data_IF_363016343867
#
_entry.id   IF_363016343867
#
_cell.length_a   1.000
_cell.length_b   1.000
_cell.length_c   1.000
_cell.angle_alpha   90.00
_cell.angle_beta   90.00
_cell.angle_gamma   90.00
#
_symmetry.space_group_name_H-M   'P 1'
#
loop_
_entity.id
_entity.type
_entity.pdbx_description
1 polymer ?
#
# COMPACT_ATOMS: atom_id res chain seq x y z
N UNK A 1 12.26 -26.23 -21.53
CA UNK A 1 12.18 -24.76 -21.53
C UNK A 1 11.60 -24.54 -22.78
N UNK A 2 10.51 -23.72 -23.21
CA UNK A 2 9.95 -23.08 -24.20
C UNK A 2 11.23 -21.80 -24.34
N UNK A 3 12.08 -21.78 -24.73
CA UNK A 3 12.68 -20.58 -25.34
C UNK A 3 12.27 -18.92 -26.12
N UNK A 4 10.91 -19.53 -27.35
CA UNK A 4 10.52 -18.45 -27.83
C UNK A 4 9.34 -17.99 -26.80
N UNK A 5 8.90 -18.31 -26.10
CA UNK A 5 7.69 -17.82 -25.00
C UNK A 5 9.15 -17.12 -23.97
N UNK A 6 9.89 -17.13 -23.76
CA UNK A 6 10.98 -16.14 -22.97
C UNK A 6 11.34 -14.80 -23.96
N UNK A 7 11.86 -15.11 -25.52
CA UNK A 7 12.49 -14.25 -25.89
C UNK A 7 10.93 -13.29 -26.47
N UNK A 8 10.07 -13.70 -27.04
CA UNK A 8 8.70 -13.07 -26.72
C UNK A 8 8.36 -12.16 -25.76
N UNK A 9 8.30 -12.98 -24.60
CA UNK A 9 7.38 -11.49 -23.44
C UNK A 9 9.27 -10.91 -22.97
N UNK A 10 10.28 -10.99 -23.05
CA UNK A 10 11.23 -10.28 -23.16
C UNK A 10 11.49 -8.88 -24.48
N UNK A 11 10.54 -9.23 -25.11
CA UNK A 11 10.75 -8.37 -26.53
C UNK A 11 9.77 -7.39 -26.46
N UNK A 12 8.15 -8.06 -25.44
CA UNK A 12 7.67 -7.44 -25.59
C UNK A 12 6.99 -6.29 -24.26
N UNK A 13 8.26 -6.97 -23.13
CA UNK A 13 8.72 -6.18 -21.94
C UNK A 13 9.50 -4.68 -22.51
N UNK A 14 10.38 -5.32 -23.18
CA UNK A 14 11.25 -4.12 -23.73
C UNK A 14 10.47 -3.26 -24.79
N UNK A 15 9.76 -3.84 -25.42
CA UNK A 15 8.96 -2.63 -26.56
C UNK A 15 7.85 -1.44 -25.41
N UNK A 16 7.73 -2.39 -24.29
CA UNK A 16 6.44 -1.36 -23.53
C UNK A 16 7.55 -0.41 -22.78
N UNK A 17 8.83 -1.04 -21.87
CA UNK A 17 9.88 0.07 -21.67
C UNK A 17 10.22 1.29 -22.62
N UNK A 18 10.38 0.96 -23.76
CA UNK A 18 10.78 2.03 -25.26
C UNK A 18 9.67 2.81 -25.09
N UNK A 19 8.60 2.10 -25.50
CA UNK A 19 7.49 3.02 -25.73
C UNK A 19 6.64 3.91 -24.96
N UNK A 20 6.96 5.31 -25.62
CA UNK A 20 7.16 6.63 -24.13
C UNK A 20 8.15 6.88 -23.28
N UNK A 21 9.05 6.55 -23.53
CA UNK A 21 10.49 6.37 -22.43
C UNK A 21 11.02 7.71 -22.09
N UNK A 22 10.35 8.78 -23.27
CA UNK A 22 10.58 10.41 -22.58
C UNK A 22 9.33 10.96 -21.39
N UNK A 23 8.90 10.79 -21.71
CA UNK A 23 7.84 10.84 -20.18
C UNK A 23 7.94 10.16 -19.07
N UNK A 24 8.47 8.96 -19.39
CA UNK A 24 8.74 7.92 -17.99
C UNK A 24 10.33 8.43 -17.59
N UNK A 25 11.12 8.98 -18.14
CA UNK A 25 12.53 9.53 -17.66
C UNK A 25 11.94 10.68 -17.00
N UNK A 26 11.19 11.21 -17.74
CA UNK A 26 10.94 12.86 -17.01
C UNK A 26 10.24 12.71 -15.63
N UNK A 27 8.82 12.06 -15.63
CA UNK A 27 8.83 11.69 -14.32
C UNK A 27 9.45 11.27 -13.18
N UNK A 28 10.03 10.16 -13.50
CA UNK A 28 10.93 9.59 -12.60
C UNK A 28 11.89 10.43 -12.17
N UNK A 29 12.89 11.19 -13.16
CA UNK A 29 13.46 12.68 -12.72
C UNK A 29 12.85 13.67 -11.61
N UNK A 30 11.78 13.67 -11.77
CA UNK A 30 10.98 15.13 -11.20
C UNK A 30 10.81 13.91 -9.80
N UNK A 31 10.27 12.85 -9.80
CA UNK A 31 10.13 11.98 -8.54
C UNK A 31 12.23 11.71 -7.74
N UNK A 32 12.44 11.29 -8.41
CA UNK A 32 13.68 11.47 -8.00
C UNK A 32 14.09 13.03 -6.85
N UNK A 33 14.30 14.00 -7.78
CA UNK A 33 14.73 15.27 -7.39
C UNK A 33 13.53 15.50 -5.97
N UNK A 34 12.26 15.41 -6.31
CA UNK A 34 11.35 15.68 -5.11
C UNK A 34 11.51 14.91 -4.04
N UNK A 35 11.95 13.38 -4.15
CA UNK A 35 11.79 12.53 -3.08
C UNK A 35 13.61 11.88 -2.82
N UNK A 36 14.33 12.44 -2.97
CA UNK A 36 15.73 12.27 -2.87
C UNK A 36 16.17 12.10 -1.41
N UNK A 37 15.33 13.46 -0.87
CA UNK A 37 16.20 13.59 0.47
C UNK A 37 15.00 12.52 1.72
N UNK A 38 14.27 12.06 1.35
CA UNK A 38 13.35 11.50 2.25
C UNK A 38 12.57 9.92 1.28
N UNK A 39 13.43 9.12 0.86
CA UNK A 39 13.62 7.96 -0.04
C UNK A 39 13.90 6.72 1.11
N UNK A 40 14.10 6.96 2.10
CA UNK A 40 14.12 6.27 3.36
C UNK A 40 12.48 6.12 3.72
N UNK A 41 12.30 7.17 4.21
CA UNK A 41 10.55 7.65 4.68
C UNK A 41 9.80 6.72 3.85
N UNK A 42 10.03 7.20 2.62
CA UNK A 42 8.72 6.54 0.85
C UNK A 42 8.99 5.00 1.38
N UNK A 43 10.28 4.49 1.17
CA UNK A 43 10.19 2.70 1.13
C UNK A 43 9.49 2.38 2.61
N UNK A 44 9.71 2.74 3.58
CA UNK A 44 9.28 2.22 4.79
C UNK A 44 8.01 2.44 5.09
N UNK A 45 6.92 3.43 4.18
CA UNK A 45 5.85 4.06 4.07
C UNK A 45 5.51 2.75 2.88
N UNK A 46 5.68 2.54 2.19
CA UNK A 46 5.64 1.58 1.23
C UNK A 46 5.35 0.03 1.60
N UNK A 47 6.30 -0.36 2.66
CA UNK A 47 5.90 -1.68 3.28
C UNK A 47 4.81 -1.25 4.45
N UNK A 48 4.55 -0.28 4.75
CA UNK A 48 3.19 -0.42 5.48
C UNK A 48 1.87 -0.66 4.49
N UNK A 49 1.94 0.26 3.48
CA UNK A 49 0.72 -0.03 2.57
C UNK A 49 0.53 -1.68 2.01
N UNK A 50 1.48 -2.28 1.60
CA UNK A 50 1.64 -3.38 1.52
C UNK A 50 1.53 -4.16 2.49
N UNK A 51 1.08 -3.99 3.75
CA UNK A 51 1.47 -4.87 5.06
C UNK A 51 -0.34 -4.58 5.34
N UNK A 52 -0.75 -3.35 4.92
CA UNK A 52 -2.13 -2.98 4.62
C UNK A 52 -2.92 -4.07 3.90
N UNK A 53 -2.79 -3.65 2.64
CA UNK A 53 -3.07 -4.85 1.86
C UNK A 53 -3.51 -6.11 2.21
N UNK A 54 -1.82 -6.87 2.69
CA UNK A 54 -1.98 -7.73 3.10
C UNK A 54 -2.79 -8.59 4.28
N UNK A 55 -2.97 -7.68 5.40
CA UNK A 55 -3.95 -8.07 6.55
C UNK A 55 -5.16 -7.96 6.34
N UNK A 56 -5.99 -6.94 4.95
CA UNK A 56 -6.79 -6.88 4.94
C UNK A 56 -7.41 -8.34 3.57
N UNK A 57 -6.34 -8.86 3.19
CA UNK A 57 -6.59 -10.27 2.52
C UNK A 57 -6.63 -12.03 3.62
N UNK A 58 -6.34 -11.15 4.77
CA UNK A 58 -6.21 -12.17 5.97
C UNK A 58 -7.38 -12.24 6.49
N UNK A 59 -8.13 -10.86 6.09
CA UNK A 59 -9.62 -10.43 6.67
C UNK A 59 -10.31 -11.14 6.06
N UNK A 60 -10.51 -10.87 4.75
CA UNK A 60 -11.39 -11.65 4.07
C UNK A 60 -11.14 -13.11 4.02
N UNK A 61 -9.99 -13.53 4.31
CA UNK A 61 -10.04 -15.38 4.29
C UNK A 61 -10.52 -15.88 5.53
N UNK A 62 -10.21 -14.90 6.74
CA UNK A 62 -10.62 -15.27 7.77
C UNK A 62 -12.36 -15.16 8.00
N UNK A 63 -12.77 -14.24 7.39
CA UNK A 63 -14.63 -14.07 7.48
C UNK A 63 -14.70 -15.13 6.37
N UNK A 64 -14.09 -15.49 5.28
CA UNK A 64 -14.33 -16.41 4.41
C UNK A 64 -14.38 -17.93 5.22
N UNK A 65 -13.36 -18.37 6.31
CA UNK A 65 -13.66 -19.66 6.90
C UNK A 65 -14.34 -19.55 7.80
N UNK A 66 -14.73 -18.28 8.49
CA UNK A 66 -15.77 -18.42 9.31
C UNK A 66 -17.47 -18.40 8.89
N UNK A 67 -17.60 -17.99 7.68
CA UNK A 67 -18.53 -18.24 6.77
C UNK A 67 -19.25 -20.25 6.34
N UNK A 68 -17.93 -20.23 6.55
CA UNK A 68 -17.65 -22.32 6.30
C UNK A 68 -17.86 -22.90 7.53
N UNK A 69 -18.06 -22.32 8.83
CA UNK A 69 -18.23 -23.00 10.17
C UNK A 69 -17.06 -23.63 10.64
N UNK A 70 -16.03 -22.73 10.01
CA UNK A 70 -14.96 -22.85 10.98
C UNK A 70 -14.53 -21.75 11.91
N UNK A 71 -13.41 -21.91 13.10
CA UNK A 71 -13.03 -21.38 13.56
C UNK A 71 -11.13 -20.62 13.69
N UNK A 72 -10.95 -20.76 12.73
CA UNK A 72 -9.78 -20.23 11.95
C UNK A 72 -8.63 -19.54 12.84
N UNK A 73 -7.44 -19.98 12.75
CA UNK A 73 -6.40 -19.43 13.83
C UNK A 73 -6.11 -18.37 12.29
N UNK A 74 -4.99 -17.50 12.97
CA UNK A 74 -4.67 -16.32 11.75
C UNK A 74 -3.62 -16.93 10.93
N UNK A 75 -2.88 -17.48 11.06
CA UNK A 75 -2.19 -18.69 10.43
C UNK A 75 -3.18 -19.69 9.26
N UNK A 76 -4.04 -20.39 9.81
CA UNK A 76 -4.99 -20.63 8.85
C UNK A 76 -5.45 -19.64 7.89
N UNK A 77 -6.44 -18.81 8.22
CA UNK A 77 -6.50 -17.34 7.12
C UNK A 77 -5.59 -16.88 6.21
N UNK A 78 -4.35 -16.70 7.04
CA UNK A 78 -3.30 -16.65 6.02
C UNK A 78 -3.44 -17.25 4.71
N UNK A 79 -3.19 -19.29 4.73
CA UNK A 79 -3.20 -20.13 3.90
C UNK A 79 -4.38 -20.05 3.40
N UNK A 80 -5.80 -19.64 4.15
CA UNK A 80 -6.83 -19.43 2.89
C UNK A 80 -7.30 -18.33 2.48
N UNK A 81 -6.13 -17.22 1.91
CA UNK A 81 -6.15 -16.47 0.93
C UNK A 81 -6.40 -17.05 -0.19
N UNK A 82 -5.74 -18.46 -0.42
CA UNK A 82 -5.41 -18.74 -2.01
C UNK A 82 -6.79 -19.44 -2.36
N UNK A 83 -7.81 -19.92 -1.41
CA UNK A 83 -9.07 -20.66 -1.40
C UNK A 83 -10.36 -19.35 -1.45
N UNK A 84 -10.57 -18.45 -0.78
CA UNK A 84 -10.81 -16.96 -0.71
C UNK A 84 -10.37 -16.59 -2.13
N UNK A 85 -9.39 -16.27 -2.69
CA UNK A 85 -9.04 -15.85 -3.84
C UNK A 85 -9.42 -16.53 -5.63
N UNK A 86 -9.77 -18.14 -5.03
CA UNK A 86 -10.33 -19.08 -5.79
C UNK A 86 -12.03 -19.11 -6.09
N UNK A 87 -12.25 -18.62 -4.87
CA UNK A 87 -13.75 -18.34 -4.73
C UNK A 87 -14.12 -16.64 -4.97
N UNK A 88 -12.82 -16.14 -6.04
CA UNK A 88 -13.62 -14.36 -6.65
C UNK A 88 -13.95 -13.68 -4.97
N UNK A 89 -13.61 -13.68 -3.96
CA UNK A 89 -13.57 -12.80 -2.74
C UNK A 89 -12.75 -11.87 -2.63
N UNK A 90 -11.35 -12.66 -3.10
CA UNK A 90 -10.36 -11.77 -3.51
C UNK A 90 -10.40 -10.74 -5.10
N UNK A 91 -10.76 -9.88 -5.19
CA UNK A 91 -11.11 -9.76 -6.61
C UNK A 91 -9.51 -8.81 -7.05
N UNK A 92 -8.52 -9.53 -7.82
CA UNK A 92 -7.41 -8.92 -8.21
C UNK A 92 -7.76 -8.01 -9.10
N UNK A 93 -8.61 -7.14 -10.10
CA UNK A 93 -8.77 -6.27 -10.52
C UNK A 93 -9.55 -4.70 -9.49
N UNK A 94 -10.63 -5.15 -8.77
CA UNK A 94 -11.00 -4.59 -7.48
C UNK A 94 -10.02 -3.68 -6.85
N UNK A 95 -9.01 -4.68 -6.36
CA UNK A 95 -8.00 -4.62 -5.83
C UNK A 95 -6.94 -3.93 -5.72
N UNK A 96 -6.52 -4.05 -7.23
CA UNK A 96 -5.69 -3.23 -7.87
C UNK A 96 -5.92 -1.86 -7.92
N UNK A 97 -7.10 -1.32 -8.78
CA UNK A 97 -7.97 -0.52 -9.05
C UNK A 97 -7.67 0.56 -7.40
N UNK A 98 -8.02 -0.19 -6.71
CA UNK A 98 -8.18 0.74 -4.94
C UNK A 98 -6.82 1.01 -4.69
N UNK A 99 -5.74 0.01 -4.46
CA UNK A 99 -4.54 0.29 -3.98
C UNK A 99 -3.62 1.06 -5.02
N UNK A 100 -4.45 0.68 -6.35
CA UNK A 100 -3.34 2.29 -7.51
C UNK A 100 -3.95 3.41 -7.02
N UNK A 101 -5.16 3.75 -6.77
CA UNK A 101 -5.56 5.00 -6.24
C UNK A 101 -5.07 4.85 -5.10
N UNK A 102 -4.94 4.81 -4.24
CA UNK A 102 -4.46 4.48 -2.96
C UNK A 102 -3.38 5.56 -2.75
N UNK A 103 -2.37 4.85 -3.64
CA UNK A 103 -0.62 4.87 -3.92
C UNK A 103 -0.64 6.27 -4.92
N UNK A 104 -1.99 6.43 -5.73
CA UNK A 104 -1.84 7.96 -6.33
C UNK A 104 -1.61 8.88 -5.78
N UNK A 105 -3.23 8.68 -4.68
CA UNK A 105 -3.33 10.15 -3.72
C UNK A 105 -2.22 10.42 -2.91
N UNK A 106 -2.18 8.91 -2.40
CA UNK A 106 -0.12 9.45 -1.61
C UNK A 106 0.42 9.89 -2.23
N UNK A 107 1.02 9.78 -2.85
CA UNK A 107 2.07 10.28 -3.82
C UNK A 107 1.43 11.44 -4.31
N UNK A 108 0.65 11.86 -4.77
CA UNK A 108 0.36 13.64 -4.43
C UNK A 108 0.26 14.56 -3.58
N UNK A 109 -0.52 14.03 -2.26
CA UNK A 109 -0.21 14.40 -1.33
C UNK A 109 1.54 14.74 -0.78
N UNK A 110 2.59 13.41 -0.74
CA UNK A 110 3.98 13.53 -0.80
C UNK A 110 4.52 14.87 -1.61
N UNK A 111 4.01 14.57 -2.84
CA UNK A 111 4.47 15.74 -3.97
C UNK A 111 4.34 17.17 -3.46
N UNK A 112 2.89 17.38 -3.06
CA UNK A 112 2.79 18.60 -2.52
C UNK A 112 3.32 19.28 -1.17
N UNK A 113 3.58 18.19 -0.46
CA UNK A 113 4.31 18.59 0.97
C UNK A 113 6.02 18.91 0.60
N UNK A 114 6.16 17.93 -0.38
CA UNK A 114 7.87 18.07 -0.60
C UNK A 114 7.94 19.02 -1.25
N UNK A 115 6.74 19.74 -2.42
CA UNK A 115 7.40 21.02 -3.23
C UNK A 115 7.15 22.09 -2.01
N UNK A 116 5.76 22.14 -1.17
CA UNK A 116 5.86 23.34 -0.12
C UNK A 116 7.35 23.24 0.79
N UNK A 117 8.37 21.96 1.36
CA UNK A 117 9.23 21.67 1.99
C UNK A 117 10.28 22.59 0.81
N UNK A 118 10.19 22.57 -0.37
CA UNK A 118 11.26 22.99 -1.40
C UNK A 118 10.73 24.36 -1.20
N UNK A 119 9.93 24.92 -1.11
CA UNK A 119 9.70 26.68 -0.72
C UNK A 119 10.18 27.28 0.36
N UNK A 120 10.31 26.35 1.44
CA UNK A 120 10.39 26.53 2.47
C UNK A 120 11.69 26.78 2.89
N UNK A 121 12.45 26.04 1.79
CA UNK A 121 14.21 25.83 2.32
C UNK A 121 14.27 27.33 1.23
N UNK A 122 14.09 27.77 0.11
CA UNK A 122 14.36 29.31 -0.49
C UNK A 122 13.76 30.29 0.39
N UNK A 123 13.34 29.95 1.42
CA UNK A 123 12.54 30.80 2.36
C UNK A 123 14.19 30.91 3.76
N UNK A 124 14.47 30.45 3.45
CA UNK A 124 15.12 30.05 5.15
C UNK A 124 14.77 29.59 6.07
N UNK A 125 13.54 28.78 5.80
CA UNK A 125 12.38 28.48 6.85
C UNK A 125 12.78 26.92 7.13
N UNK A 126 12.62 26.18 7.95
CA UNK A 126 12.64 24.56 8.67
C UNK A 126 11.36 23.98 7.57
N UNK A 127 12.12 22.95 7.02
CA UNK A 127 10.86 21.87 6.34
C UNK A 127 10.17 21.25 7.21
N UNK A 128 8.99 20.75 7.11
CA UNK A 128 8.40 20.02 7.97
C UNK A 128 6.84 19.23 7.15
N UNK A 129 6.47 19.93 6.13
CA UNK A 129 5.50 19.30 5.44
C UNK A 129 5.51 17.86 5.40
N UNK A 130 6.55 17.36 4.41
CA UNK A 130 6.92 16.31 3.97
C UNK A 130 6.46 14.87 5.51
N UNK A 131 7.41 15.30 6.41
CA UNK A 131 7.48 14.60 7.64
C UNK A 131 6.27 14.27 8.13
N UNK A 132 5.20 15.64 8.34
CA UNK A 132 3.84 15.95 8.60
C UNK A 132 2.87 14.50 8.09
N UNK A 133 3.35 14.93 6.77
CA UNK A 133 2.04 13.96 5.72
C UNK A 133 2.54 13.14 5.96
N UNK A 134 3.71 12.66 5.92
CA UNK A 134 4.23 10.92 5.97
C UNK A 134 4.02 10.09 7.52
N UNK A 135 3.80 10.93 8.08
CA UNK A 135 3.31 10.91 9.33
C UNK A 135 2.09 10.74 9.69
N UNK A 136 1.42 11.08 9.25
CA UNK A 136 -0.51 11.31 8.84
C UNK A 136 -0.84 9.96 8.25
N UNK A 137 0.02 9.85 7.47
CA UNK A 137 -0.46 9.07 5.90
C UNK A 137 0.01 7.64 6.80
N UNK A 138 1.34 7.47 7.99
CA UNK A 138 1.43 6.23 8.22
C UNK A 138 0.61 6.03 9.25
N UNK A 139 0.27 6.35 10.01
CA UNK A 139 -0.93 6.95 11.01
C UNK A 139 -2.20 5.90 10.58
N UNK A 140 -2.77 6.49 9.56
CA UNK A 140 -3.78 6.06 8.83
C UNK A 140 -3.79 4.33 8.28
N UNK A 141 -2.51 4.16 7.58
CA UNK A 141 -2.26 3.10 7.41
C UNK A 141 -1.99 2.12 8.56
N UNK A 142 -1.25 2.32 9.76
CA UNK A 142 -1.22 1.44 11.12
C UNK A 142 -2.73 1.16 11.76
N UNK A 143 -3.67 2.14 11.98
CA UNK A 143 -5.19 2.18 12.00
C UNK A 143 -5.63 1.27 11.07
N UNK A 144 -5.59 1.24 9.81
CA UNK A 144 -6.27 0.13 8.88
C UNK A 144 -5.78 -1.15 9.07
N UNK A 145 -4.31 -1.93 9.36
CA UNK A 145 -3.83 -2.58 9.67
C UNK A 145 -4.41 -3.17 10.82
N UNK A 146 -4.23 -2.61 12.14
CA UNK A 146 -5.04 -2.69 13.18
C UNK A 146 -6.72 -3.07 12.95
N UNK A 147 -7.35 -2.33 12.25
CA UNK A 147 -8.42 -2.84 12.20
C UNK A 147 -8.77 -4.36 11.22
N UNK A 148 -7.77 -4.31 10.51
CA UNK A 148 -8.04 -5.87 9.29
C UNK A 148 -7.22 -7.03 10.32
N UNK A 149 -6.32 -7.04 11.22
CA UNK A 149 -6.07 -7.80 12.43
C UNK A 149 -6.96 -7.87 13.29
N UNK A 150 -7.69 -7.32 13.82
CA UNK A 150 -8.57 -7.54 14.73
C UNK A 150 -10.09 -8.41 13.88
N UNK A 151 -10.35 -7.77 12.74
CA UNK A 151 -11.09 -8.44 11.79
C UNK A 151 -10.77 -10.03 11.39
N UNK A 152 -9.95 -10.14 11.61
CA UNK A 152 -8.80 -11.88 11.29
C UNK A 152 -8.87 -12.14 12.63
N UNK A 153 -9.45 -11.87 13.96
CA UNK A 153 -9.65 -12.73 14.79
C UNK A 153 -8.31 -12.78 15.65
N UNK A 154 -7.67 -11.46 15.83
CA UNK A 154 -6.48 -10.90 16.89
C UNK A 154 -7.03 -10.61 17.61
N UNK A 155 -7.05 -10.81 19.12
CA UNK A 155 -7.89 -10.44 20.39
C UNK A 155 -7.13 -9.53 20.94
N UNK A 156 -5.67 -9.55 20.47
CA UNK A 156 -4.56 -8.70 21.22
C UNK A 156 -4.47 -7.21 20.64
N UNK A 157 -4.93 -6.98 19.71
CA UNK A 157 -5.31 -5.74 19.23
C UNK A 157 -6.61 -4.79 19.48
N UNK A 158 -7.90 -5.66 19.77
CA UNK A 158 -9.14 -5.21 20.30
C UNK A 158 -9.28 -4.33 21.05
N UNK A 159 -8.63 -4.65 21.86
CA UNK A 159 -8.34 -3.09 23.30
C UNK A 159 -7.51 -1.80 22.36
N UNK A 160 -7.27 -1.84 21.32
CA UNK A 160 -6.98 -0.39 20.48
C UNK A 160 -7.49 -0.26 19.40
N UNK A 161 -8.73 -1.23 19.11
CA UNK A 161 -9.99 -0.56 18.31
C UNK A 161 -10.97 -0.03 18.88
N UNK A 162 -11.58 -0.75 19.85
CA UNK A 162 -12.37 0.22 21.27
C UNK A 162 -11.65 1.22 21.79
N UNK A 163 -10.41 1.65 22.01
CA UNK A 163 -10.24 2.90 21.79
C UNK A 163 -10.65 4.05 20.48
N UNK A 164 -10.02 3.55 19.66
CA UNK A 164 -10.28 4.11 18.41
C UNK A 164 -12.03 4.56 18.28
N UNK A 165 -12.58 3.57 18.13
CA UNK A 165 -13.95 3.80 17.78
C UNK A 165 -14.74 4.57 18.52
N UNK A 166 -14.25 4.99 20.19
CA UNK A 166 -14.73 5.70 21.01
C UNK A 166 -14.36 7.04 20.88
N UNK A 167 -13.68 7.62 20.07
CA UNK A 167 -12.99 8.66 19.57
C UNK A 167 -13.49 9.33 18.76
N UNK A 168 -14.64 8.31 17.98
CA UNK A 168 -15.29 8.56 16.48
C UNK A 168 -16.50 8.98 17.10
N UNK A 169 -17.12 8.69 18.13
CA UNK A 169 -18.34 9.69 19.01
C UNK A 169 -18.15 11.07 19.45
#
# INVERSE_FOLDING_TARGET
>A
MNYRLFTDSALAAAQTLYYGWSYKVTLAAILALLLHKHAILFYAFSVLVFLDCLTKWIAIAHDYLISQGQNPTVLQSLIGIKVARSKGLIFSEVMKHRFLGKICVYLLCVMAAASADLIMVELYKPTWAVGTIIGYLTATELLSIVENLNAAGVEAVQGLVDVIKRKKV
#
